data_IF_499511496997
#
_entry.id   IF_499511496997
#
_cell.length_a   1.000
_cell.length_b   1.000
_cell.length_c   1.000
_cell.angle_alpha   90.00
_cell.angle_beta   90.00
_cell.angle_gamma   90.00
#
_symmetry.space_group_name_H-M   'P 1'
#
loop_
_entity.id
_entity.type
_entity.pdbx_description
1 polymer ?
#
# COMPACT_ATOMS: atom_id res chain seq x y z
N UNK A 1 -10.13 4.01 -8.39
CA UNK A 1 -10.30 3.84 -6.98
C UNK A 1 -11.77 4.72 -6.62
N UNK A 2 -12.66 4.06 -6.09
CA UNK A 2 -14.04 4.09 -6.15
C UNK A 2 -14.82 3.74 -4.82
N UNK A 3 -14.23 3.58 -3.84
CA UNK A 3 -14.58 2.86 -2.38
C UNK A 3 -13.03 3.09 -1.48
N UNK A 4 -13.87 3.48 -0.02
CA UNK A 4 -12.68 2.95 1.21
C UNK A 4 -12.13 1.94 0.31
N UNK A 5 -10.51 1.72 1.21
CA UNK A 5 -9.50 0.45 0.82
C UNK A 5 -10.01 -0.48 1.92
N UNK A 6 -10.27 -1.91 1.71
CA UNK A 6 -10.23 -2.68 3.22
C UNK A 6 -8.70 -3.31 3.21
N UNK A 7 -8.54 -3.85 4.26
CA UNK A 7 -7.52 -4.97 4.68
C UNK A 7 -6.66 -6.01 3.57
N UNK A 8 -7.66 -6.44 2.76
CA UNK A 8 -7.04 -6.75 0.89
C UNK A 8 -6.36 -6.05 0.30
N UNK A 9 -7.04 -4.66 0.47
CA UNK A 9 -6.26 -3.67 -0.74
C UNK A 9 -4.96 -2.76 0.76
N UNK A 10 -4.80 -3.10 1.40
CA UNK A 10 -3.85 -2.48 2.09
C UNK A 10 -2.55 -3.38 2.33
N UNK A 11 -3.07 -5.15 2.15
CA UNK A 11 -1.96 -5.51 2.22
C UNK A 11 -1.10 -5.90 1.29
N UNK A 12 -1.19 -5.31 -0.20
CA UNK A 12 0.21 -4.93 -1.03
C UNK A 12 0.61 -3.89 -0.78
N UNK A 13 0.22 -2.89 -0.06
CA UNK A 13 0.80 -1.89 0.24
C UNK A 13 1.79 -1.67 1.03
N UNK A 14 0.96 -2.18 2.34
CA UNK A 14 2.38 -2.83 3.79
C UNK A 14 3.51 -3.69 2.91
N UNK A 15 3.05 -4.29 2.17
CA UNK A 15 4.08 -5.20 2.26
C UNK A 15 5.15 -4.81 0.83
N UNK A 16 5.31 -4.43 -0.10
CA UNK A 16 5.67 -3.55 -0.78
C UNK A 16 6.44 -2.09 -0.36
N UNK A 17 5.49 -1.97 0.94
CA UNK A 17 6.36 -0.58 1.63
C UNK A 17 7.69 -1.46 2.23
N UNK A 18 7.40 -2.58 2.98
CA UNK A 18 8.14 -3.02 3.91
C UNK A 18 9.58 -3.72 2.83
N UNK A 19 9.43 -3.89 1.80
CA UNK A 19 10.14 -4.53 0.90
C UNK A 19 11.46 -3.52 0.11
N UNK A 20 10.21 -2.07 -0.01
CA UNK A 20 10.82 -0.61 -0.39
C UNK A 20 11.75 -0.32 0.91
N UNK A 21 11.46 -0.37 2.16
CA UNK A 21 12.53 0.26 3.41
C UNK A 21 13.22 -0.84 3.93
N UNK A 22 12.97 -1.89 3.14
CA UNK A 22 14.65 -2.80 3.94
C UNK A 22 15.15 -2.53 2.48
N UNK A 23 15.11 -2.40 1.12
CA UNK A 23 16.20 -1.83 0.48
C UNK A 23 17.00 -1.07 0.63
N UNK A 24 16.10 0.51 0.75
CA UNK A 24 16.74 1.47 1.85
C UNK A 24 17.42 1.51 2.92
N UNK A 25 17.40 0.40 3.35
CA UNK A 25 17.96 -0.25 4.53
C UNK A 25 19.13 -0.73 4.13
N UNK A 26 19.20 -1.41 3.29
CA UNK A 26 20.58 -2.25 2.64
C UNK A 26 21.44 -0.86 1.64
N UNK A 27 21.21 -0.19 1.71
CA UNK A 27 21.68 1.20 1.46
C UNK A 27 21.39 1.42 -0.45
N UNK A 28 20.40 0.89 -1.09
CA UNK A 28 19.73 1.10 -2.50
C UNK A 28 19.00 2.48 -2.17
N UNK A 29 19.16 3.04 -3.55
CA UNK A 29 18.15 4.40 -3.81
C UNK A 29 17.16 3.87 -4.19
N UNK A 30 15.63 3.95 -4.01
CA UNK A 30 14.43 3.49 -4.26
C UNK A 30 13.71 3.99 -4.93
N UNK A 31 13.25 4.17 -6.62
CA UNK A 31 12.60 4.69 -7.11
C UNK A 31 11.40 4.22 -7.28
N UNK A 32 10.17 4.69 -6.19
CA UNK A 32 8.78 3.50 -5.95
C UNK A 32 7.76 4.32 -6.48
N UNK A 33 7.11 3.79 -7.59
CA UNK A 33 6.14 4.40 -8.49
C UNK A 33 4.65 3.21 -7.83
N UNK A 34 3.57 3.85 -7.62
CA UNK A 34 2.02 3.38 -7.14
C UNK A 34 1.30 4.30 -7.96
N UNK A 35 0.69 3.98 -8.66
CA UNK A 35 -0.68 4.55 -9.47
C UNK A 35 -2.09 4.49 -8.80
N UNK A 36 -2.46 5.44 -8.86
CA UNK A 36 -3.79 5.62 -9.32
C UNK A 36 -5.48 5.06 -10.31
N UNK A 37 -5.82 4.20 -10.73
CA UNK A 37 -6.75 4.14 -11.51
C UNK A 37 -7.80 5.21 -11.37
N UNK A 38 -7.90 6.30 -11.93
CA UNK A 38 -8.82 7.23 -11.83
C UNK A 38 -10.14 6.96 -12.87
N UNK A 39 -10.11 6.21 -13.84
CA UNK A 39 -10.87 6.00 -14.85
C UNK A 39 -11.07 4.98 -14.98
N UNK A 40 -12.35 3.90 -14.97
CA UNK A 40 -13.02 2.49 -14.91
C UNK A 40 -14.14 2.62 -14.59
N UNK A 41 -14.41 0.99 -15.49
CA UNK A 41 -16.35 1.18 -15.40
C UNK A 41 -16.82 1.04 -13.62
N UNK A 42 -15.98 0.72 -12.83
CA UNK A 42 -16.67 0.81 -11.33
C UNK A 42 -16.75 2.12 -10.84
N UNK A 43 -15.69 2.92 -11.12
CA UNK A 43 -16.02 4.60 -11.03
C UNK A 43 -17.23 5.19 -11.47
N UNK A 44 -17.28 4.72 -12.89
CA UNK A 44 -18.11 5.73 -13.61
C UNK A 44 -19.63 4.90 -13.37
N UNK A 45 -19.99 3.98 -12.48
CA UNK A 45 -20.97 3.43 -12.77
C UNK A 45 -21.19 4.02 -11.03
N UNK A 46 -20.49 4.18 -10.18
CA UNK A 46 -20.67 4.99 -9.07
C UNK A 46 -20.86 6.11 -9.36
N UNK A 47 -19.88 7.49 -9.84
CA UNK A 47 -20.37 8.33 -10.41
C UNK A 47 -22.07 8.69 -11.15
N UNK A 48 -22.58 7.80 -11.64
CA UNK A 48 -23.86 7.96 -12.34
C UNK A 48 -24.90 7.71 -11.04
N UNK A 49 -24.76 6.66 -10.04
CA UNK A 49 -25.63 6.54 -8.84
C UNK A 49 -25.25 7.35 -7.90
N UNK A 50 -24.37 8.01 -7.90
CA UNK A 50 -24.28 9.22 -6.78
C UNK A 50 -24.80 10.66 -7.52
N UNK A 51 -24.87 10.78 -9.14
CA UNK A 51 -25.28 11.48 -9.81
C UNK A 51 -24.24 13.18 -9.51
N UNK A 52 -22.44 12.39 -10.08
CA UNK A 52 -21.65 13.25 -9.65
C UNK A 52 -20.47 12.68 -10.63
N UNK A 53 -19.78 13.70 -10.95
CA UNK A 53 -18.48 13.23 -12.36
C UNK A 53 -17.60 12.03 -11.52
N UNK A 54 -17.15 11.31 -12.63
CA UNK A 54 -15.99 10.37 -12.27
C UNK A 54 -14.81 10.89 -11.77
N UNK A 55 -14.50 12.05 -12.02
CA UNK A 55 -13.32 12.92 -11.82
C UNK A 55 -13.68 13.47 -10.07
N UNK A 56 -14.62 13.59 -9.43
CA UNK A 56 -15.09 13.69 -8.01
C UNK A 56 -15.09 12.47 -7.78
N UNK A 57 -15.77 11.64 -7.93
CA UNK A 57 -15.70 10.28 -7.12
C UNK A 57 -14.19 9.85 -7.17
N UNK A 58 -13.46 10.06 -8.41
CA UNK A 58 -11.61 9.59 -8.04
C UNK A 58 -11.03 10.32 -6.77
N UNK A 59 -11.25 11.60 -7.05
CA UNK A 59 -10.86 12.28 -6.47
C UNK A 59 -11.00 12.59 -5.15
N UNK A 60 -11.68 11.81 -4.52
CA UNK A 60 -12.28 11.88 -3.25
C UNK A 60 -11.61 10.40 -2.63
N UNK A 61 -11.74 9.72 -3.14
CA UNK A 61 -11.27 7.90 -3.06
C UNK A 61 -9.65 7.98 -2.51
N UNK A 62 -9.09 8.76 -3.80
CA UNK A 62 -7.66 8.61 -3.82
C UNK A 62 -7.36 9.82 -2.64
N UNK A 63 -8.15 10.76 -1.70
CA UNK A 63 -7.54 11.24 -0.72
C UNK A 63 -7.86 10.72 0.14
N UNK A 64 -8.91 9.92 0.58
CA UNK A 64 -9.10 8.87 1.65
C UNK A 64 -8.11 7.42 1.64
N UNK A 65 -7.67 7.10 0.39
CA UNK A 65 -6.71 6.02 0.36
C UNK A 65 -5.39 6.57 1.18
N UNK A 66 -4.78 8.28 0.83
CA UNK A 66 -3.28 8.77 0.84
C UNK A 66 -3.62 8.58 2.09
N UNK A 67 -4.83 9.15 2.78
CA UNK A 67 -5.09 9.42 4.49
C UNK A 67 -5.00 7.84 4.67
N UNK A 68 -5.61 6.47 4.90
CA UNK A 68 -5.79 5.74 5.84
C UNK A 68 -3.94 4.74 4.88
N UNK A 69 -3.57 5.34 3.93
CA UNK A 69 -2.12 4.42 3.95
C UNK A 69 -0.80 5.31 5.04
N UNK A 70 -0.95 6.51 5.16
CA UNK A 70 -0.26 7.71 6.13
C UNK A 70 -0.77 6.88 7.31
N UNK A 71 -2.00 6.92 7.83
CA UNK A 71 -2.68 6.15 9.01
C UNK A 71 -1.74 4.54 9.65
N UNK A 72 -1.67 3.78 8.14
CA UNK A 72 -1.22 2.51 8.54
C UNK A 72 0.96 2.96 8.99
N UNK A 73 1.21 3.74 8.59
CA UNK A 73 2.76 4.10 8.43
C UNK A 73 3.24 3.78 6.95
N UNK A 74 2.78 3.80 5.95
CA UNK A 74 3.10 3.32 4.56
C UNK A 74 3.63 4.83 4.14
N UNK A 75 5.29 4.34 3.72
CA UNK A 75 5.95 5.71 3.08
C UNK A 75 5.07 6.22 1.76
N UNK A 76 4.70 7.31 1.52
CA UNK A 76 4.15 8.19 0.52
C UNK A 76 5.29 7.24 -0.79
N UNK A 77 4.60 7.05 -2.16
CA UNK A 77 5.25 6.63 -3.56
C UNK A 77 6.09 7.67 -3.76
N UNK A 78 7.18 7.31 -4.58
CA UNK A 78 8.17 8.75 -4.87
C UNK A 78 7.34 9.70 -6.29
N UNK A 79 6.41 8.90 -7.05
CA UNK A 79 5.75 9.19 -8.24
C UNK A 79 4.33 8.36 -7.97
N UNK A 80 3.46 9.33 -7.67
CA UNK A 80 2.18 8.75 -7.74
C UNK A 80 0.76 9.64 -8.93
N UNK A 81 1.01 8.26 -9.94
CA UNK A 81 0.50 9.10 -11.27
C UNK A 81 -0.94 8.29 -11.21
N UNK A 82 -2.39 9.31 -11.84
CA UNK A 82 -3.03 9.19 -12.73
C UNK A 82 -3.27 8.66 -13.81
N UNK A 83 -4.09 7.64 -14.03
CA UNK A 83 -4.39 7.17 -15.42
C UNK A 83 -4.81 8.36 -16.44
N UNK A 84 -5.62 9.34 -15.86
CA UNK A 84 -6.09 10.26 -16.84
C UNK A 84 -5.53 11.41 -17.27
N UNK A 85 -4.25 11.34 -16.57
CA UNK A 85 -3.21 12.54 -16.66
C UNK A 85 -2.36 11.77 -17.93
N UNK A 86 -2.25 10.37 -18.33
CA UNK A 86 -1.08 10.05 -19.28
C UNK A 86 -2.03 9.54 -20.61
N UNK A 87 -3.18 9.94 -20.91
CA UNK A 87 -3.91 9.40 -22.24
C UNK A 87 -3.19 9.91 -23.70
N UNK A 88 -2.56 10.76 -23.79
CA UNK A 88 -1.36 11.07 -24.87
C UNK A 88 -0.42 9.92 -24.74
N UNK A 89 -0.25 9.66 -24.04
CA UNK A 89 1.17 8.18 -24.05
C UNK A 89 0.35 6.82 -24.02
N UNK A 90 -1.21 6.65 -23.94
CA UNK A 90 -1.60 5.48 -23.60
C UNK A 90 -1.91 5.31 -25.42
N UNK A 91 -2.46 6.17 -26.11
CA UNK A 91 -2.60 6.85 -27.72
C UNK A 91 -1.60 6.74 -28.44
N UNK A 92 0.09 6.80 -27.97
CA UNK A 92 1.04 6.90 -28.60
C UNK A 92 1.51 5.37 -28.56
N UNK A 93 1.48 4.43 -27.37
CA UNK A 93 1.47 3.51 -27.15
C UNK A 93 0.83 2.76 -28.06
N UNK A 94 -0.34 2.60 -28.27
CA UNK A 94 -1.59 1.55 -28.66
C UNK A 94 -1.01 1.86 -30.29
N UNK A 95 -0.57 3.18 -30.93
CA UNK A 95 -0.73 3.40 -32.62
C UNK A 95 1.05 2.99 -32.51
N UNK A 96 1.86 2.93 -31.97
CA UNK A 96 3.56 2.16 -31.86
C UNK A 96 3.31 0.63 -32.27
N UNK A 97 1.91 -0.18 -31.17
CA UNK A 97 1.80 -1.47 -30.88
C UNK A 97 0.82 -1.99 -32.45
N UNK A 98 -0.11 -0.79 -33.41
CA UNK A 98 -0.57 -0.98 -34.19
C UNK A 98 -0.16 -0.71 -35.26
N UNK A 99 1.18 -0.12 -35.83
CA UNK A 99 2.38 0.33 -37.06
C UNK A 99 2.91 -0.83 -36.68
N UNK A 100 3.29 -1.95 -36.11
CA UNK A 100 4.22 -3.22 -35.62
C UNK A 100 3.35 -4.25 -35.36
N UNK A 101 2.35 -3.84 -35.99
CA UNK A 101 0.91 -5.43 -36.50
C UNK A 101 0.81 -6.47 -35.37
N UNK A 102 1.01 -5.57 -33.88
CA UNK A 102 0.54 -6.63 -32.73
C UNK A 102 -1.13 -6.05 -31.82
N UNK A 103 -1.05 -5.12 -32.70
CA UNK A 103 -2.45 -3.91 -32.59
C UNK A 103 -3.81 -3.87 -33.45
N UNK A 104 -4.62 -4.17 -33.42
CA UNK A 104 -6.01 -3.46 -35.00
C UNK A 104 -6.85 -2.82 -34.19
N UNK A 105 -7.11 -1.46 -35.07
CA UNK A 105 -8.73 -1.24 -34.53
C UNK A 105 -9.81 -2.02 -35.37
N UNK A 106 -10.61 -2.43 -34.78
CA UNK A 106 -11.84 -3.05 -35.20
C UNK A 106 -12.84 -1.55 -35.73
N UNK A 107 -13.99 -2.30 -36.57
CA UNK A 107 -14.96 -1.43 -36.98
C UNK A 107 -15.65 -0.24 -36.15
N UNK A 108 -16.12 -0.65 -35.54
CA UNK A 108 -16.80 0.35 -34.21
C UNK A 108 -15.66 1.58 -33.31
N UNK A 109 -14.55 1.19 -34.00
CA UNK A 109 -13.46 1.67 -33.20
C UNK A 109 -12.36 1.45 -32.02
N UNK A 110 -12.92 -0.12 -31.44
CA UNK A 110 -12.23 -0.39 -30.55
C UNK A 110 -10.87 -0.79 -30.86
N UNK A 111 -9.71 -0.85 -30.29
CA UNK A 111 -8.63 -1.31 -30.93
C UNK A 111 -7.98 -2.64 -29.58
N UNK A 112 -7.82 -3.65 -30.03
CA UNK A 112 -7.33 -5.01 -29.53
C UNK A 112 -5.83 -4.99 -30.10
N UNK A 113 -5.16 -5.80 -28.77
CA UNK A 113 -4.12 -6.62 -29.05
C UNK A 113 -4.18 -8.19 -29.54
N UNK A 114 -3.29 -8.34 -30.28
CA UNK A 114 -3.52 -9.35 -31.47
C UNK A 114 -2.10 -10.39 -30.00
N UNK A 115 -2.91 -11.29 -29.14
CA UNK A 115 -2.27 -12.19 -28.15
C UNK A 115 -1.14 -13.17 -28.52
N UNK A 116 -1.98 -13.76 -30.04
CA UNK A 116 -1.02 -14.91 -30.78
C UNK A 116 -0.29 -14.26 -31.33
N UNK A 117 0.54 -13.15 -31.75
CA UNK A 117 1.62 -12.42 -32.00
C UNK A 117 2.70 -12.33 -31.38
N UNK A 118 2.49 -12.12 -29.39
CA UNK A 118 3.56 -12.21 -28.99
C UNK A 118 3.73 -13.65 -28.38
N UNK A 119 4.57 -14.00 -28.70
CA UNK A 119 4.75 -15.61 -28.74
C UNK A 119 5.51 -16.18 -27.57
N UNK A 120 5.63 -15.75 -26.53
CA UNK A 120 6.34 -15.41 -25.28
C UNK A 120 4.64 -15.20 -24.29
N UNK A 121 3.53 -14.96 -24.61
CA UNK A 121 2.23 -14.94 -23.86
C UNK A 121 1.91 -16.12 -23.12
N UNK A 122 2.14 -15.50 -21.51
CA UNK A 122 1.64 -16.87 -20.81
C UNK A 122 2.90 -17.04 -19.94
N UNK A 123 4.38 -16.69 -20.30
CA UNK A 123 5.79 -16.47 -19.94
C UNK A 123 6.07 -16.39 -17.97
N UNK A 124 4.64 -15.60 -17.90
CA UNK A 124 5.25 -15.19 -16.03
C UNK A 124 3.79 -15.75 -15.64
N UNK A 125 2.90 -15.73 -16.19
CA UNK A 125 1.30 -17.23 -15.26
C UNK A 125 1.78 -18.47 -15.77
N UNK A 126 2.92 -19.11 -16.28
CA UNK A 126 2.87 -20.19 -17.11
C UNK A 126 1.69 -20.65 -17.32
N UNK A 127 0.57 -19.89 -17.90
CA UNK A 127 -0.29 -20.84 -19.12
C UNK A 127 0.19 -20.67 -20.55
N UNK A 128 -0.62 -21.69 -20.72
CA UNK A 128 -0.89 -22.28 -22.23
C UNK A 128 -1.98 -21.68 -23.00
N UNK A 129 -1.44 -21.24 -24.00
CA UNK A 129 -2.66 -20.17 -24.66
C UNK A 129 -3.52 -21.80 -24.82
N UNK A 130 -3.38 -22.74 -25.54
CA UNK A 130 -4.29 -23.77 -25.40
C UNK A 130 -5.42 -24.14 -24.61
N UNK A 131 -4.81 -23.93 -23.61
CA UNK A 131 -5.71 -24.62 -21.95
C UNK A 131 -6.50 -22.72 -22.04
N UNK A 132 -6.21 -21.58 -22.06
CA UNK A 132 -7.04 -20.73 -22.34
C UNK A 132 -7.77 -20.76 -23.47
N UNK A 133 -7.58 -20.70 -24.54
CA UNK A 133 -8.83 -20.77 -25.79
C UNK A 133 -9.96 -22.31 -25.06
N UNK A 134 -9.53 -23.08 -24.55
CA UNK A 134 -10.59 -24.19 -23.99
C UNK A 134 -11.79 -23.73 -22.70
N UNK A 135 -11.03 -22.17 -22.35
CA UNK A 135 -12.22 -21.70 -20.86
C UNK A 135 -12.88 -20.65 -21.64
N UNK A 136 -12.74 -19.68 -23.01
CA UNK A 136 -13.17 -19.02 -23.36
C UNK A 136 -14.27 -19.37 -23.86
N UNK A 137 -14.72 -20.57 -24.35
CA UNK A 137 -15.43 -21.25 -25.24
C UNK A 137 -17.65 -21.43 -25.00
N UNK A 138 -17.31 -21.03 -23.50
CA UNK A 138 -18.53 -20.76 -22.69
C UNK A 138 -19.06 -19.42 -22.32
N UNK A 139 -17.90 -18.33 -22.29
CA UNK A 139 -18.43 -16.76 -22.16
C UNK A 139 -18.69 -16.24 -23.20
N UNK A 140 -19.91 -16.16 -23.79
CA UNK A 140 -20.45 -14.81 -24.81
C UNK A 140 -20.15 -13.69 -24.04
N UNK A 141 -19.63 -12.71 -24.03
CA UNK A 141 -19.63 -11.46 -23.82
C UNK A 141 -19.83 -10.31 -24.95
N UNK A 142 -20.83 -9.46 -24.68
CA UNK A 142 -21.09 -8.44 -25.92
C UNK A 142 -20.08 -7.83 -26.12
N UNK A 143 -19.96 -7.44 -27.61
CA UNK A 143 -18.96 -6.75 -28.36
C UNK A 143 -17.94 -7.89 -28.53
N UNK A 144 -17.62 -9.47 -28.42
CA UNK A 144 -16.64 -10.46 -29.01
C UNK A 144 -16.36 -10.76 -30.38
N UNK A 145 -17.92 -10.22 -30.88
CA UNK A 145 -17.94 -10.49 -32.50
C UNK A 145 -17.14 -9.84 -33.52
N UNK A 146 -16.16 -8.78 -32.71
CA UNK A 146 -15.14 -8.08 -33.54
C UNK A 146 -13.31 -8.16 -33.63
N UNK A 147 -13.59 -9.53 -32.84
CA UNK A 147 -11.92 -10.01 -32.38
C UNK A 147 -11.26 -10.14 -33.65
N UNK A 148 -10.51 -10.84 -33.93
CA UNK A 148 -9.71 -11.40 -34.74
C UNK A 148 -9.87 -13.20 -33.96
N UNK A 149 -9.17 -12.95 -32.94
CA UNK A 149 -9.30 -14.01 -31.90
C UNK A 149 -9.75 -13.74 -30.50
N UNK A 150 -10.21 -15.02 -29.70
CA UNK A 150 -11.07 -14.83 -28.81
C UNK A 150 -10.15 -14.48 -27.37
N UNK A 151 -8.97 -14.68 -27.83
CA UNK A 151 -7.82 -14.25 -26.46
C UNK A 151 -7.46 -12.49 -26.58
N UNK A 152 -7.85 -11.58 -27.75
CA UNK A 152 -7.29 -10.84 -27.84
C UNK A 152 -8.00 -9.98 -26.58
N UNK A 153 -7.06 -8.96 -26.40
CA UNK A 153 -7.67 -7.86 -25.80
C UNK A 153 -7.73 -6.64 -25.44
N UNK A 154 -8.68 -5.43 -24.90
CA UNK A 154 -8.86 -4.11 -25.53
C UNK A 154 -7.47 -3.59 -24.74
N UNK A 155 -7.17 -2.31 -25.74
CA UNK A 155 -6.30 -1.64 -25.64
C UNK A 155 -7.06 0.06 -25.65
N UNK A 156 -8.18 0.21 -26.12
CA UNK A 156 -9.30 1.12 -26.25
C UNK A 156 -10.39 0.98 -26.24
N UNK A 157 -11.64 1.90 -25.99
CA UNK A 157 -12.79 1.11 -26.07
C UNK A 157 -13.58 2.49 -26.62
N UNK A 158 -14.61 2.56 -27.80
CA UNK A 158 -15.56 3.11 -27.57
C UNK A 158 -16.18 3.79 -26.52
N UNK A 159 -16.27 5.47 -26.65
CA UNK A 159 -17.22 5.90 -25.74
C UNK A 159 -18.92 5.52 -25.41
N UNK A 160 -19.53 5.15 -24.20
CA UNK A 160 -21.18 5.07 -24.36
C UNK A 160 -21.19 6.55 -23.16
N UNK A 161 -22.92 6.54 -23.71
CA UNK A 161 -23.51 8.20 -23.30
C UNK A 161 -23.35 7.94 -21.56
N UNK A 162 -23.16 8.66 -21.72
CA UNK A 162 -22.64 9.60 -19.75
C UNK A 162 -20.94 9.26 -19.26
N UNK A 163 -20.24 8.52 -20.06
CA UNK A 163 -18.97 8.15 -19.56
C UNK A 163 -17.83 8.98 -20.05
N UNK A 164 -17.06 9.74 -19.40
CA UNK A 164 -15.72 10.24 -19.57
C UNK A 164 -14.91 9.63 -20.55
N UNK A 165 -14.33 10.73 -21.97
CA UNK A 165 -14.19 9.77 -22.81
C UNK A 165 -13.09 11.25 -23.18
N UNK A 166 -11.86 10.65 -24.18
CA UNK A 166 -10.79 11.32 -24.83
C UNK A 166 -10.57 11.13 -26.40
N UNK A 167 -10.36 11.91 -27.28
CA UNK A 167 -10.14 12.01 -28.70
C UNK A 167 -9.20 11.36 -29.00
N UNK A 168 -9.42 9.94 -30.18
CA UNK A 168 -8.11 8.94 -30.14
C UNK A 168 -8.33 9.09 -32.20
N UNK A 169 -7.43 8.54 -32.59
CA UNK A 169 -7.40 8.93 -33.95
C UNK A 169 -8.13 6.95 -34.51
N UNK A 170 -8.79 6.60 -33.59
CA UNK A 170 -9.74 4.91 -33.83
C UNK A 170 -11.17 5.70 -33.52
N UNK A 171 -11.36 6.28 -32.41
CA UNK A 171 -12.92 6.78 -31.85
C UNK A 171 -12.37 7.80 -30.75
N UNK A 172 -13.56 8.73 -30.17
CA UNK A 172 -13.59 8.81 -28.89
C UNK A 172 -14.15 7.99 -27.86
N UNK A 173 -13.14 7.54 -27.36
CA UNK A 173 -13.26 6.98 -26.15
C UNK A 173 -12.31 6.43 -24.78
N UNK A 174 -12.25 5.38 -24.66
CA UNK A 174 -11.16 5.40 -22.89
C UNK A 174 -10.09 4.24 -23.46
N UNK A 175 -9.05 4.15 -22.65
CA UNK A 175 -7.94 3.15 -22.69
C UNK A 175 -8.75 2.06 -21.78
N UNK A 176 -8.34 0.87 -22.23
CA UNK A 176 -8.35 -0.72 -21.63
C UNK A 176 -7.26 -0.40 -20.29
N UNK A 177 -7.97 -0.97 -19.19
CA UNK A 177 -7.05 -1.20 -17.84
C UNK A 177 -5.64 -1.42 -18.25
N UNK A 178 -5.01 -2.19 -18.91
CA UNK A 178 -3.69 -2.76 -19.08
C UNK A 178 -2.61 -1.89 -19.39
N UNK A 179 -3.02 -0.64 -20.59
CA UNK A 179 -2.46 -0.06 -20.99
C UNK A 179 -1.95 0.89 -20.18
N UNK A 180 -2.67 1.12 -18.98
CA UNK A 180 -2.65 2.42 -18.38
C UNK A 180 -0.87 2.37 -17.20
N UNK A 181 -0.72 1.06 -16.96
CA UNK A 181 0.32 0.89 -15.90
C UNK A 181 1.60 0.88 -16.85
N UNK A 182 1.41 -0.01 -17.97
CA UNK A 182 2.67 -0.14 -19.13
C UNK A 182 3.30 1.16 -19.71
N UNK A 183 1.83 2.21 -19.85
CA UNK A 183 2.54 3.78 -20.16
C UNK A 183 3.07 4.53 -19.12
N UNK A 184 2.56 4.62 -17.71
CA UNK A 184 3.28 4.73 -16.49
C UNK A 184 4.12 4.31 -15.84
N UNK A 185 4.67 2.86 -16.05
CA UNK A 185 5.77 2.52 -15.79
C UNK A 185 6.93 2.81 -16.84
N UNK A 186 6.66 2.66 -17.99
CA UNK A 186 7.36 3.76 -19.52
C UNK A 186 7.83 5.04 -19.05
N UNK A 187 6.90 5.70 -18.93
CA UNK A 187 7.14 7.17 -18.50
C UNK A 187 7.84 7.25 -17.06
N UNK A 188 7.68 7.33 -15.82
CA UNK A 188 8.26 7.31 -14.75
C UNK A 188 9.81 6.31 -14.52
N UNK A 189 9.76 4.84 -15.18
CA UNK A 189 10.71 3.90 -14.80
C UNK A 189 11.70 3.58 -15.90
N UNK A 190 11.34 3.83 -17.16
CA UNK A 190 11.74 3.43 -18.46
C UNK A 190 10.98 2.30 -19.08
N UNK A 191 11.91 1.95 -19.95
CA UNK A 191 11.48 0.78 -21.10
C UNK A 191 11.76 -0.75 -20.02
N UNK A 192 13.04 -0.62 -19.68
CA UNK A 192 12.80 -2.05 -18.80
C UNK A 192 12.79 -1.24 -17.28
N UNK A 193 11.72 -1.88 -16.41
CA UNK A 193 12.37 -1.50 -14.93
C UNK A 193 12.85 -2.76 -14.09
N UNK A 194 13.77 -2.37 -12.41
CA UNK A 194 13.96 -3.44 -12.02
C UNK A 194 12.87 -4.57 -11.41
N UNK A 195 11.70 -4.08 -10.37
CA UNK A 195 11.03 -4.68 -10.25
C UNK A 195 9.81 -4.26 -10.74
N UNK A 196 8.67 -5.30 -10.61
CA UNK A 196 7.46 -5.01 -11.07
C UNK A 196 6.40 -6.07 -10.09
N UNK A 197 5.41 -5.02 -9.25
CA UNK A 197 5.18 -5.97 -8.19
C UNK A 197 3.05 -5.47 -7.99
N UNK A 198 2.29 -7.05 -7.79
CA UNK A 198 1.09 -6.79 -7.20
C UNK A 198 0.62 -8.15 -6.22
N UNK A 199 -0.99 -7.58 -6.29
CA UNK A 199 -1.33 -8.93 -5.82
C UNK A 199 -1.13 -10.18 -6.78
N UNK A 200 -2.19 -11.30 -6.76
CA UNK A 200 -1.13 -12.77 -7.26
C UNK A 200 -2.74 -12.83 -8.08
N UNK A 201 -3.89 -12.19 -8.24
CA UNK A 201 -4.68 -12.14 -9.19
C UNK A 201 -4.14 -10.68 -9.78
N UNK A 202 -3.66 -9.82 -10.09
CA UNK A 202 -2.76 -9.43 -10.98
C UNK A 202 -2.01 -10.26 -12.26
N UNK A 203 -1.12 -11.26 -11.61
CA UNK A 203 0.25 -12.13 -12.30
C UNK A 203 -1.29 -12.37 -14.09
N UNK A 204 -2.45 -12.73 -13.69
CA UNK A 204 -2.94 -12.85 -14.76
C UNK A 204 -4.50 -12.63 -15.05
N UNK A 205 -5.22 -11.98 -15.48
CA UNK A 205 -4.22 -11.54 -16.86
C UNK A 205 -3.69 -10.18 -17.17
N UNK A 206 -3.41 -9.44 -15.55
CA UNK A 206 -3.41 -7.92 -16.04
C UNK A 206 -1.73 -7.43 -16.33
N UNK A 207 -0.78 -8.22 -15.35
CA UNK A 207 0.45 -8.73 -15.66
C UNK A 207 1.22 -9.29 -16.79
N UNK A 208 0.49 -9.99 -17.13
CA UNK A 208 0.68 -10.51 -18.77
C UNK A 208 0.31 -9.84 -19.82
N UNK A 209 -0.82 -9.34 -19.82
CA UNK A 209 -0.98 -8.08 -20.52
C UNK A 209 -0.09 -7.01 -20.96
N UNK A 210 0.27 -6.70 -19.60
CA UNK A 210 1.51 -5.46 -19.58
C UNK A 210 2.43 -6.11 -19.91
N UNK A 211 3.09 -7.22 -20.07
CA UNK A 211 4.30 -7.89 -20.75
C UNK A 211 4.60 -7.53 -22.03
N UNK A 212 3.23 -8.10 -22.28
CA UNK A 212 2.81 -8.58 -24.26
C UNK A 212 2.77 -7.00 -25.07
N UNK A 213 2.31 -5.73 -23.99
CA UNK A 213 2.22 -4.38 -24.48
C UNK A 213 3.86 -3.95 -24.19
N UNK A 214 4.33 -3.93 -23.04
CA UNK A 214 5.19 -3.39 -23.02
C UNK A 214 6.56 -3.50 -24.02
N UNK A 215 6.54 -5.15 -23.93
CA UNK A 215 7.88 -5.91 -24.73
C UNK A 215 7.68 -5.52 -26.01
N UNK A 216 6.33 -5.95 -26.68
CA UNK A 216 6.08 -5.72 -27.87
C UNK A 216 6.16 -4.08 -28.21
N UNK A 217 6.06 -3.05 -27.90
CA UNK A 217 6.49 -1.69 -27.56
C UNK A 217 7.85 -1.27 -27.67
N UNK A 218 8.20 -1.50 -26.98
CA UNK A 218 9.86 -1.39 -26.64
C UNK A 218 10.83 -2.19 -26.96
N UNK A 219 10.72 -3.54 -27.22
CA UNK A 219 11.35 -4.91 -27.46
C UNK A 219 12.58 -5.19 -26.93
N UNK A 220 12.08 -4.57 -25.96
CA UNK A 220 13.21 -5.22 -24.73
C UNK A 220 12.23 -5.52 -23.22
N UNK A 221 12.97 -6.32 -22.17
CA UNK A 221 12.35 -6.71 -21.40
C UNK A 221 11.17 -6.10 -20.37
N UNK A 222 10.31 -6.22 -19.81
CA UNK A 222 9.18 -5.47 -19.43
C UNK A 222 9.96 -4.70 -17.65
N UNK A 223 9.83 -6.42 -17.23
CA UNK A 223 10.95 -6.45 -15.59
C UNK A 223 11.55 -7.21 -15.13
N UNK A 224 12.83 -6.97 -14.75
CA UNK A 224 14.08 -8.00 -14.40
C UNK A 224 12.92 -8.77 -13.45
N UNK A 225 12.58 -8.79 -12.33
CA UNK A 225 12.55 -9.08 -11.33
C UNK A 225 10.68 -8.97 -10.99
N UNK A 226 9.95 -10.50 -10.27
CA UNK A 226 8.21 -10.02 -10.17
C UNK A 226 8.12 -10.21 -9.10
N UNK A 227 6.87 -9.82 -8.01
CA UNK A 227 7.03 -9.78 -6.95
C UNK A 227 5.37 -10.03 -6.61
N UNK A 228 4.89 -11.24 -6.09
CA UNK A 228 3.38 -11.03 -6.13
C UNK A 228 3.14 -11.33 -4.31
N UNK A 229 1.78 -10.40 -3.90
CA UNK A 229 1.47 -10.78 -2.89
C UNK A 229 0.49 -12.08 -2.62
N UNK A 230 0.34 -13.22 -1.87
CA UNK A 230 -0.72 -13.62 -1.82
C UNK A 230 -2.50 -13.11 -1.13
N UNK A 231 -3.40 -13.84 -1.49
CA UNK A 231 -4.75 -13.35 -1.26
C UNK A 231 -4.82 -13.55 0.70
N UNK A 232 -5.25 -12.53 1.37
CA UNK A 232 -5.26 -12.19 2.74
C UNK A 232 -6.40 -13.54 3.23
N UNK A 233 -6.13 -14.34 3.46
CA UNK A 233 -7.30 -15.68 4.01
C UNK A 233 -7.60 -15.46 5.41
N UNK A 234 -8.53 -15.07 6.02
CA UNK A 234 -9.05 -15.31 6.85
C UNK A 234 -10.17 -16.45 7.56
N UNK A 235 -8.81 -16.93 7.78
CA UNK A 235 -9.34 -18.62 8.73
C UNK A 235 -10.37 -18.02 9.82
N UNK A 236 -11.40 -18.79 9.71
CA UNK A 236 -12.01 -18.81 11.10
C UNK A 236 -11.46 -18.30 12.30
N UNK A 237 -10.62 -18.43 12.52
CA UNK A 237 -9.84 -18.28 13.94
C UNK A 237 -10.15 -17.20 14.56
N UNK A 238 -10.65 -16.53 15.42
CA UNK A 238 -10.96 -15.53 16.28
C UNK A 238 -8.78 -14.90 16.69
N UNK A 239 -8.61 -13.93 15.99
CA UNK A 239 -7.51 -13.08 16.31
C UNK A 239 -7.25 -13.08 17.92
N UNK A 240 -6.40 -13.55 18.01
CA UNK A 240 -5.88 -14.14 19.71
C UNK A 240 -5.77 -12.30 20.31
N UNK A 241 -6.19 -12.27 21.78
CA UNK A 241 -5.97 -11.09 22.32
C UNK A 241 -4.24 -10.65 22.48
N UNK A 242 -3.46 -12.21 22.05
CA UNK A 242 -1.88 -12.05 21.78
C UNK A 242 -1.23 -11.12 21.25
N UNK A 243 -2.03 -10.83 19.75
CA UNK A 243 -1.36 -10.35 19.06
C UNK A 243 -1.42 -8.22 19.26
N UNK A 244 -2.13 -8.21 19.96
CA UNK A 244 -2.70 -6.66 21.00
C UNK A 244 -0.68 -6.52 21.79
N UNK A 245 -0.92 -7.67 22.27
CA UNK A 245 0.54 -7.36 23.11
C UNK A 245 1.98 -7.86 22.74
N UNK A 246 1.70 -7.73 21.17
CA UNK A 246 3.54 -8.17 20.39
C UNK A 246 3.62 -6.52 20.20
N UNK A 247 3.26 -5.40 19.67
CA UNK A 247 3.37 -3.98 19.48
C UNK A 247 3.79 -3.37 21.03
N UNK A 248 2.63 -3.23 21.55
CA UNK A 248 3.02 -3.07 22.98
C UNK A 248 4.52 -3.62 23.96
N UNK A 249 4.54 -4.39 23.75
CA UNK A 249 5.71 -5.09 24.50
C UNK A 249 7.23 -3.96 23.63
N UNK A 250 7.15 -4.16 22.09
CA UNK A 250 8.34 -3.32 21.58
C UNK A 250 7.68 -1.95 21.94
N UNK A 251 6.95 -1.28 21.79
CA UNK A 251 6.85 0.31 22.13
C UNK A 251 7.05 0.64 24.11
N UNK A 252 6.67 0.05 24.79
CA UNK A 252 7.05 0.10 26.22
C UNK A 252 8.28 -0.64 26.65
N UNK A 253 9.28 -1.14 25.74
CA UNK A 253 10.32 -1.41 25.73
C UNK A 253 11.10 0.17 25.59
N UNK A 254 10.78 0.50 24.15
CA UNK A 254 11.92 1.64 23.51
C UNK A 254 11.00 3.13 24.44
N UNK A 255 9.91 3.07 24.97
CA UNK A 255 9.82 4.04 26.02
C UNK A 255 10.75 4.05 27.02
N UNK A 256 10.76 3.03 27.42
CA UNK A 256 11.85 2.78 28.81
C UNK A 256 13.01 3.08 28.52
N UNK A 257 13.67 2.54 27.30
CA UNK A 257 14.87 3.12 26.75
C UNK A 257 15.07 4.17 26.52
N UNK A 258 14.19 5.26 26.25
CA UNK A 258 14.58 6.66 26.37
C UNK A 258 14.35 6.88 27.73
N UNK A 259 13.62 6.43 28.33
CA UNK A 259 13.29 6.78 29.87
C UNK A 259 14.78 6.53 30.57
N UNK A 260 15.66 5.57 30.50
CA UNK A 260 16.81 4.99 31.00
C UNK A 260 17.71 6.29 30.26
N UNK A 261 17.99 6.68 28.87
CA UNK A 261 18.75 7.29 28.15
C UNK A 261 18.86 9.10 28.92
N UNK A 262 17.46 9.53 29.09
CA UNK A 262 17.22 10.06 30.20
C UNK A 262 17.69 10.63 31.36
N UNK A 263 17.22 9.32 31.87
CA UNK A 263 17.65 9.56 33.38
C UNK A 263 19.47 9.07 33.71
N UNK A 264 20.07 8.55 33.15
CA UNK A 264 21.16 7.97 33.25
C UNK A 264 21.76 9.10 33.82
N UNK A 265 22.61 8.66 34.91
CA UNK A 265 23.90 9.32 35.73
C UNK A 265 25.48 9.38 35.35
N UNK A 266 25.15 8.45 34.57
CA UNK A 266 26.99 8.11 33.90
C UNK A 266 26.42 8.14 32.01
N UNK A 267 26.83 8.83 31.62
CA UNK A 267 27.46 9.05 29.95
C UNK A 267 27.52 8.01 29.32
N UNK A 268 29.06 7.57 29.80
CA UNK A 268 29.83 6.74 28.40
C UNK A 268 29.53 5.24 28.73
N UNK A 269 29.76 4.40 28.49
CA UNK A 269 29.65 3.12 28.56
C UNK A 269 30.68 2.32 29.19
N UNK A 270 30.64 1.59 29.78
CA UNK A 270 31.51 0.63 30.51
C UNK A 270 31.86 -0.13 29.41
N UNK A 271 33.08 -0.82 29.98
CA UNK A 271 33.32 -1.85 28.91
C UNK A 271 32.82 -3.02 28.82
N UNK A 272 31.82 -3.51 29.84
CA UNK A 272 30.80 -4.70 29.84
C UNK A 272 29.88 -4.20 29.02
N UNK A 273 29.37 -3.21 29.16
CA UNK A 273 28.35 -2.59 27.98
C UNK A 273 28.08 -2.09 26.73
N UNK A 274 29.99 -2.02 26.70
CA UNK A 274 30.51 -2.12 25.13
C UNK A 274 30.44 -3.18 24.49
N UNK A 275 30.78 -4.63 25.19
CA UNK A 275 31.02 -5.93 25.17
C UNK A 275 29.04 -6.23 24.88
N UNK A 276 28.36 -5.72 25.81
CA UNK A 276 27.17 -5.77 25.08
C UNK A 276 26.20 -5.49 23.86
N UNK A 277 26.77 -4.18 23.52
CA UNK A 277 26.62 -3.30 22.41
C UNK A 277 27.21 -4.07 21.00
N UNK A 278 27.98 -4.81 21.32
CA UNK A 278 28.55 -5.64 20.07
C UNK A 278 28.06 -6.78 20.09
N UNK A 279 27.18 -7.43 20.87
CA UNK A 279 26.28 -8.88 20.92
C UNK A 279 25.41 -8.14 20.61
N UNK A 280 25.00 -6.81 20.05
CA UNK A 280 23.72 -6.75 19.33
C UNK A 280 23.49 -6.60 17.93
N UNK A 281 24.98 -6.71 17.28
CA UNK A 281 25.51 -7.33 16.10
C UNK A 281 24.91 -8.53 15.59
N UNK A 282 24.21 -9.19 16.33
CA UNK A 282 23.76 -10.60 16.81
C UNK A 282 22.61 -10.61 16.00
N UNK A 283 21.49 -9.78 16.56
CA UNK A 283 20.33 -9.30 16.31
C UNK A 283 20.12 -8.66 15.19
N UNK A 284 20.71 -7.96 15.01
CA UNK A 284 21.12 -6.99 13.32
C UNK A 284 21.09 -7.92 12.04
N UNK A 285 22.05 -9.10 12.37
CA UNK A 285 22.27 -10.14 11.54
C UNK A 285 21.11 -11.44 11.42
N UNK A 286 20.19 -11.79 12.39
CA UNK A 286 19.16 -12.55 12.22
C UNK A 286 17.87 -11.72 11.79
N UNK A 287 17.79 -10.28 12.04
CA UNK A 287 17.20 -9.87 10.97
C UNK A 287 17.51 -9.63 9.47
N UNK A 288 18.29 -9.40 9.57
CA UNK A 288 18.82 -9.53 8.09
C UNK A 288 18.72 -10.88 7.24
N UNK A 289 19.13 -11.97 7.98
CA UNK A 289 19.21 -12.99 7.44
C UNK A 289 17.43 -13.48 6.81
N UNK A 290 16.83 -13.36 8.20
CA UNK A 290 15.12 -13.26 7.77
C UNK A 290 14.86 -12.76 6.58
N UNK A 291 15.27 -11.01 6.66
CA UNK A 291 14.38 -10.27 5.09
C UNK A 291 14.95 -10.93 3.89
N UNK A 292 16.58 -10.93 3.97
CA UNK A 292 17.19 -11.81 2.83
C UNK A 292 16.81 -12.77 2.18
N UNK A 293 15.63 -13.81 3.15
CA UNK A 293 14.95 -15.13 2.59
C UNK A 293 13.41 -14.71 2.46
N UNK A 294 13.29 -14.09 1.03
CA UNK A 294 11.98 -14.01 0.64
C UNK A 294 11.40 -12.78 1.43
N UNK A 295 12.27 -11.46 2.33
CA UNK A 295 11.62 -10.95 2.82
C UNK A 295 10.33 -11.74 4.06
N UNK A 296 11.21 -12.51 4.62
CA UNK A 296 10.50 -12.96 6.06
C UNK A 296 10.02 -11.89 7.29
N UNK A 297 9.26 -12.02 6.80
CA UNK A 297 8.58 -10.54 8.32
C UNK A 297 8.50 -10.98 9.40
N UNK A 298 8.55 -12.95 9.66
CA UNK A 298 7.71 -13.27 10.76
C UNK A 298 8.82 -13.74 11.58
N UNK A 299 10.02 -14.14 10.69
CA UNK A 299 11.45 -14.00 11.69
C UNK A 299 12.25 -13.49 11.96
N UNK A 300 12.11 -12.24 11.05
CA UNK A 300 12.36 -10.62 10.97
C UNK A 300 12.21 -9.94 12.53
N UNK A 301 10.78 -10.11 12.53
CA UNK A 301 10.13 -9.66 13.93
C UNK A 301 10.66 -10.61 15.39
N UNK A 302 10.90 -12.25 15.04
CA UNK A 302 11.12 -12.26 16.25
C UNK A 302 12.46 -11.86 16.37
N UNK A 303 13.46 -11.69 15.62
CA UNK A 303 15.21 -10.95 15.96
C UNK A 303 14.43 -9.99 16.47
N UNK A 304 14.31 -9.36 16.14
CA UNK A 304 12.97 -7.76 17.28
C UNK A 304 12.60 -8.06 18.86
N UNK A 305 11.66 -9.41 18.76
CA UNK A 305 11.27 -9.42 20.09
C UNK A 305 12.91 -10.11 21.06
N UNK A 306 14.01 -11.46 20.55
CA UNK A 306 15.09 -11.17 20.85
C UNK A 306 15.74 -9.99 21.82
N UNK A 307 15.96 -8.85 20.80
CA UNK A 307 16.23 -7.79 21.29
C UNK A 307 15.81 -6.83 21.97
N UNK A 308 13.98 -6.91 22.37
CA UNK A 308 13.12 -6.41 22.91
C UNK A 308 13.61 -7.46 24.54
N UNK A 309 13.88 -8.66 24.60
CA UNK A 309 14.30 -9.38 25.87
C UNK A 309 15.85 -9.15 25.91
N UNK A 310 16.53 -8.60 25.22
CA UNK A 310 18.07 -8.44 25.47
C UNK A 310 17.93 -6.44 26.29
N UNK A 311 17.17 -5.51 25.70
CA UNK A 311 17.11 -4.92 26.86
C UNK A 311 16.49 -5.04 27.76
N UNK A 312 15.70 -5.59 27.89
CA UNK A 312 14.98 -5.69 29.29
C UNK A 312 15.48 -6.20 30.50
N UNK A 313 16.30 -7.47 29.96
CA UNK A 313 17.34 -7.89 30.78
C UNK A 313 18.62 -6.96 31.14
N UNK A 314 19.31 -6.21 30.18
CA UNK A 314 20.44 -6.09 30.58
C UNK A 314 20.63 -4.11 30.69
N UNK A 315 19.52 -3.37 29.87
CA UNK A 315 19.32 -1.58 30.28
C UNK A 315 18.53 -1.43 31.49
N UNK A 316 19.67 -1.42 32.85
CA UNK A 316 19.50 -1.14 33.72
C UNK A 316 18.83 0.20 34.29
N UNK A 317 19.02 0.33 35.55
CA UNK A 317 18.45 1.41 35.80
C UNK A 317 20.20 2.54 36.49
N UNK A 318 21.37 1.80 36.26
CA UNK A 318 22.62 2.14 36.54
C UNK A 318 23.43 1.71 35.06
N UNK A 319 22.60 1.66 34.11
CA UNK A 319 22.83 1.60 32.74
C UNK A 319 23.20 2.81 32.10
N UNK A 320 24.88 3.01 31.52
CA UNK A 320 24.58 4.51 30.81
C UNK A 320 24.13 4.82 29.62
N UNK A 321 23.89 6.27 29.56
CA UNK A 321 23.31 6.85 28.25
C UNK A 321 23.52 6.34 27.26
N UNK A 322 25.14 6.23 26.66
CA UNK A 322 25.22 5.79 25.37
C UNK A 322 24.43 4.10 24.89
N UNK A 323 24.67 3.45 26.15
CA UNK A 323 24.06 2.16 26.30
C UNK A 323 22.61 2.08 25.33
N UNK A 324 22.02 3.02 26.59
CA UNK A 324 20.68 2.55 26.39
C UNK A 324 20.42 3.90 24.96
N UNK A 325 20.80 4.35 24.40
CA UNK A 325 20.53 5.19 23.25
C UNK A 325 21.22 4.26 22.10
N UNK A 326 21.83 3.54 22.13
CA UNK A 326 22.62 2.30 21.17
C UNK A 326 21.62 1.55 21.00
N UNK A 327 20.92 0.73 22.08
CA UNK A 327 20.03 0.10 22.11
C UNK A 327 18.64 0.52 21.11
N UNK A 328 18.06 1.50 21.78
CA UNK A 328 16.96 2.21 21.15
C UNK A 328 17.34 2.57 19.69
N UNK A 329 18.53 3.01 19.23
CA UNK A 329 18.65 3.14 17.98
C UNK A 329 18.60 1.63 17.31
N UNK A 330 19.32 0.61 17.35
CA UNK A 330 19.42 -0.48 16.87
C UNK A 330 17.62 -0.82 16.84
N UNK A 331 16.99 -1.16 17.48
CA UNK A 331 15.52 -1.11 17.86
C UNK A 331 14.78 -0.57 17.17
N UNK A 332 15.19 0.80 16.77
CA UNK A 332 14.28 1.45 15.75
C UNK A 332 14.65 1.37 14.51
N UNK A 333 15.62 1.16 14.18
CA UNK A 333 16.17 1.13 13.07
C UNK A 333 15.45 -0.28 12.22
N UNK A 334 15.59 -1.33 12.82
CA UNK A 334 14.80 -2.48 13.12
C UNK A 334 13.40 -2.77 12.34
N UNK A 335 12.92 -2.19 13.81
CA UNK A 335 11.76 -1.44 13.87
C UNK A 335 10.52 -0.65 12.73
N UNK A 336 11.85 0.36 11.80
CA UNK A 336 11.65 0.74 10.88
C UNK A 336 11.49 0.54 9.56
N UNK A 337 11.97 -0.77 9.58
CA UNK A 337 12.07 -1.40 8.26
C UNK A 337 10.98 -2.04 8.09
N UNK A 338 10.35 -2.28 9.36
CA UNK A 338 8.77 -3.44 9.41
C UNK A 338 7.74 -2.02 9.29
N UNK A 339 7.65 -1.15 9.45
CA UNK A 339 6.94 0.44 9.25
C UNK A 339 6.21 -0.01 10.55
N UNK A 340 7.08 -0.52 11.77
CA UNK A 340 6.63 -0.35 12.85
C UNK A 340 6.45 0.76 13.57
N UNK A 341 5.66 1.91 14.16
CA UNK A 341 5.60 2.85 14.90
C UNK A 341 6.13 2.37 16.72
N UNK A 342 7.16 3.04 16.95
CA UNK A 342 7.71 2.85 18.44
C UNK A 342 7.06 4.02 19.04
N UNK A 343 7.04 5.33 18.79
CA UNK A 343 6.30 6.50 19.47
C UNK A 343 4.79 5.94 19.89
N UNK A 344 4.29 6.31 21.04
CA UNK A 344 3.24 6.29 21.44
C UNK A 344 2.95 7.69 21.04
N UNK A 345 1.71 7.27 19.99
CA UNK A 345 1.09 8.74 20.02
C UNK A 345 0.69 9.72 21.06
N UNK A 346 1.00 10.12 21.54
CA UNK A 346 0.62 11.17 23.05
C UNK A 346 -0.85 10.96 23.02
N UNK A 347 -1.44 10.06 23.47
CA UNK A 347 -2.41 9.53 24.18
C UNK A 347 -2.96 10.49 25.19
N UNK A 348 -3.80 11.79 24.61
CA UNK A 348 -4.15 12.34 26.02
C UNK A 348 -4.26 12.09 26.95
N UNK A 349 -3.48 12.04 28.16
CA UNK A 349 -3.44 11.71 29.46
C UNK A 349 -5.02 11.57 29.72
N UNK A 350 -5.81 10.64 30.50
CA UNK A 350 -7.28 10.25 31.30
C UNK A 350 -7.48 11.47 31.96
N UNK A 351 -6.41 12.03 32.87
CA UNK A 351 -6.78 13.23 33.38
C UNK A 351 -7.51 14.34 32.22
N UNK A 352 -6.48 14.58 31.31
CA UNK A 352 -6.91 16.02 30.12
C UNK A 352 -8.12 15.46 29.53
N UNK A 353 -8.81 14.01 29.31
CA UNK A 353 -10.23 13.43 29.06
C UNK A 353 -11.21 14.09 30.05
N UNK A 354 -11.15 13.47 31.65
CA UNK A 354 -11.59 13.82 32.26
C UNK A 354 -12.00 15.65 32.53
N UNK A 355 -10.96 15.65 31.93
CA UNK A 355 -11.32 17.58 32.39
C UNK A 355 -12.15 18.34 31.16
N UNK A 356 -11.48 18.00 29.96
CA UNK A 356 -12.23 18.24 28.64
C UNK A 356 -14.00 17.63 29.11
N UNK A 357 -14.12 16.19 29.40
CA UNK A 357 -15.50 15.78 29.70
C UNK A 357 -16.26 16.56 30.62
N UNK A 358 -15.22 17.28 31.93
CA UNK A 358 -15.87 18.15 33.20
C UNK A 358 -16.43 19.71 32.44
N UNK A 359 -15.57 20.36 31.37
CA UNK A 359 -15.52 21.59 31.09
C UNK A 359 -16.99 21.28 29.84
N UNK A 360 -17.00 20.47 29.08
CA UNK A 360 -18.15 19.72 27.95
C UNK A 360 -19.52 20.37 28.98
N UNK A 361 -19.59 19.06 30.64
CA UNK A 361 -20.83 19.32 31.03
C UNK A 361 -21.26 20.35 31.67
N UNK A 362 -20.21 21.50 32.12
CA UNK A 362 -20.24 22.71 32.42
C UNK A 362 -20.55 23.60 31.30
N UNK A 363 -20.64 23.56 30.06
CA UNK A 363 -21.12 24.19 29.32
C UNK A 363 -22.67 23.75 28.72
N UNK A 364 -22.58 22.70 28.86
CA UNK A 364 -24.33 21.93 28.54
C UNK A 364 -25.30 22.74 29.93
N UNK A 365 -24.28 22.63 30.97
CA UNK A 365 -25.78 23.58 32.55
C UNK A 365 -25.50 24.39 31.70
N UNK A 366 -24.68 25.58 31.20
CA UNK A 366 -24.66 26.98 30.85
C UNK A 366 -25.62 26.92 29.93
N UNK A 367 -26.29 25.90 28.97
CA UNK A 367 -27.02 25.93 27.51
C UNK A 367 -25.97 26.68 26.68
N UNK A 368 -24.54 26.53 26.63
CA UNK A 368 -23.60 26.66 25.72
C UNK A 368 -23.77 25.14 24.79
N UNK A 369 -24.49 25.33 23.93
CA UNK A 369 -24.25 23.94 23.00
C UNK A 369 -23.37 23.63 22.31
N UNK A 370 -22.80 25.09 21.40
CA UNK A 370 -21.82 24.86 20.58
C UNK A 370 -20.70 24.35 20.97
N UNK A 371 -19.95 24.66 22.37
CA UNK A 371 -19.11 24.78 23.36
C UNK A 371 -18.83 22.90 23.37
N UNK A 372 -20.26 22.46 24.07
CA UNK A 372 -20.36 21.22 24.44
C UNK A 372 -20.22 20.23 23.08
N UNK A 373 -20.22 20.62 21.66
CA UNK A 373 -20.40 20.31 20.67
C UNK A 373 -19.17 20.23 19.78
N UNK A 374 -18.14 21.40 20.32
CA UNK A 374 -16.98 21.55 19.44
C UNK A 374 -15.79 20.58 20.62
N UNK A 375 -16.38 20.73 22.38
CA UNK A 375 -15.33 19.44 22.83
C UNK A 375 -15.43 17.92 22.39
N UNK A 376 -16.76 17.60 22.05
CA UNK A 376 -16.76 16.40 21.50
C UNK A 376 -16.38 16.13 20.45
N UNK A 377 -16.48 17.13 19.36
CA UNK A 377 -15.65 16.69 18.30
C UNK A 377 -14.21 16.43 18.37
N UNK A 378 -13.40 17.33 19.60
CA UNK A 378 -12.15 17.84 19.85
C UNK A 378 -12.11 16.15 21.01
N UNK A 379 -12.46 15.36 21.26
CA UNK A 379 -12.48 14.10 22.07
C UNK A 379 -12.65 13.02 21.06
N UNK A 380 -13.57 13.44 20.09
CA UNK A 380 -13.83 12.42 18.72
C UNK A 380 -12.21 12.20 18.13
N UNK A 381 -11.67 13.32 17.83
CA UNK A 381 -10.50 13.48 16.55
C UNK A 381 -9.52 12.56 17.33
N UNK A 382 -9.38 13.09 18.87
CA UNK A 382 -8.78 12.66 19.39
C UNK A 382 -8.50 10.44 19.78
N UNK A 383 -9.69 10.18 19.12
CA UNK A 383 -9.88 8.63 19.12
C UNK A 383 -10.26 7.95 20.74
N UNK A 384 -11.56 9.29 21.13
CA UNK A 384 -12.33 9.18 22.36
C UNK A 384 -13.67 9.29 22.03
N UNK A 385 -14.63 8.29 22.16
CA UNK A 385 -15.61 8.11 21.91
C UNK A 385 -16.62 8.26 23.55
N UNK A 386 -17.27 9.41 23.69
CA UNK A 386 -18.36 9.89 24.51
C UNK A 386 -19.52 9.47 24.71
N UNK A 387 -19.82 8.27 25.47
CA UNK A 387 -21.15 7.85 25.95
C UNK A 387 -22.24 8.63 27.10
N UNK A 388 -23.48 9.67 26.78
CA UNK A 388 -23.95 10.02 27.90
C UNK A 388 -24.83 9.12 28.82
N UNK A 389 -24.78 8.78 30.06
CA UNK A 389 -26.02 8.01 30.95
C UNK A 389 -26.13 8.27 31.87
N UNK A 390 -27.14 7.83 31.89
CA UNK A 390 -28.39 8.25 33.40
C UNK A 390 -27.23 8.59 34.57
N UNK A 391 -26.36 7.63 34.79
CA UNK A 391 -24.90 7.89 35.83
C UNK A 391 -23.90 8.80 35.52
N UNK A 392 -23.76 9.40 34.75
CA UNK A 392 -22.88 10.76 34.09
C UNK A 392 -22.72 10.34 32.51
N UNK A 393 -21.42 10.53 32.17
CA UNK A 393 -20.51 10.52 30.62
C UNK A 393 -19.64 9.39 31.03
N UNK A 394 -19.54 8.28 30.35
CA UNK A 394 -18.69 7.20 29.95
C UNK A 394 -17.89 7.56 28.84
N UNK A 395 -16.25 6.97 28.76
CA UNK A 395 -15.88 7.05 27.79
C UNK A 395 -14.96 6.11 27.07
N UNK A 396 -15.01 5.54 26.11
CA UNK A 396 -13.79 4.80 25.92
C UNK A 396 -12.94 5.32 24.51
N UNK A 397 -11.54 4.27 24.50
CA UNK A 397 -10.62 5.03 23.39
C UNK A 397 -11.46 4.15 22.22
N UNK A 398 -10.78 4.46 21.15
CA UNK A 398 -11.44 3.59 19.56
C UNK A 398 -10.54 4.14 18.50
#
# INVERSE_FOLDING_TARGET
>A
VYNLIHIGNARPMIIFDTARRYMEYKGYEVNYVSNFTDVDDKIIKKAIEEGVSAEEVSTRYIKECKKDMADMNVKPATTAPQATQEIQGMIDMIQTLIDKGYAYPAADGTVYFRVKKFKEYGKLSHKNLDDLQSGFRSLKVSGEDQKEDPLDFVLWKPKKEGEPFWKSPWCDGRPGWHIECSVMSKKYLGEEIDIHAGGEDLVFPHHENEIAQSECCNGVPFAKYWMHNAFLNIDNRKMSKSSKNALERITDAAARLRDRQTAASVQEASEDEKQMMQEEAGFITKFEEAMDDDFNTADALAAVFELVKFANTNVQEGSSAEFAAYTLEVMTKLCDVLGLILDKKDDILDEEIENLIAERQAARKAKDFARADEIRGLLLDKGIELKDTREGVKWKRI
#
